data_IF_834795992254
#
_entry.id   IF_834795992254
#
_cell.length_a   1.000
_cell.length_b   1.000
_cell.length_c   1.000
_cell.angle_alpha   90.00
_cell.angle_beta   90.00
_cell.angle_gamma   90.00
#
_symmetry.space_group_name_H-M   'P 1'
#
loop_
_entity.id
_entity.type
_entity.pdbx_description
1 polymer ?
#
# COMPACT_ATOMS: atom_id res chain seq x y z
N UNK A 1 40.75 24.09 -1.41
CA UNK A 1 39.35 24.21 -0.64
C UNK A 1 39.15 23.59 1.07
N UNK A 2 38.65 24.75 1.84
CA UNK A 2 38.83 24.15 3.08
C UNK A 2 37.96 22.72 3.31
N UNK A 3 38.00 22.61 4.56
CA UNK A 3 37.58 21.19 4.85
C UNK A 3 36.24 21.06 5.01
N UNK A 4 36.13 22.32 5.48
CA UNK A 4 34.20 22.62 5.54
C UNK A 4 33.39 22.59 4.35
N UNK A 5 34.38 23.20 3.17
CA UNK A 5 33.46 23.46 1.82
C UNK A 5 33.50 22.16 1.25
N UNK A 6 34.56 21.35 1.42
CA UNK A 6 34.08 19.93 0.90
C UNK A 6 33.15 19.08 1.40
N UNK A 7 33.05 19.09 3.10
CA UNK A 7 32.23 18.13 3.69
C UNK A 7 30.44 18.78 3.16
N UNK A 8 30.10 20.49 2.85
CA UNK A 8 29.34 20.35 2.74
C UNK A 8 28.62 20.15 1.08
N UNK A 9 29.57 20.52 0.08
CA UNK A 9 29.61 19.70 -1.19
C UNK A 9 29.34 18.41 -1.67
N UNK A 10 30.20 17.22 -0.30
CA UNK A 10 30.06 15.85 -0.17
C UNK A 10 28.35 15.80 0.13
N UNK A 11 28.02 16.40 1.62
CA UNK A 11 26.52 16.29 1.95
C UNK A 11 24.93 17.01 0.76
N UNK A 12 25.53 17.67 -0.12
CA UNK A 12 24.54 18.25 -0.87
C UNK A 12 24.41 17.61 -1.68
N UNK A 13 25.57 16.83 -2.61
CA UNK A 13 25.47 16.13 -3.85
C UNK A 13 25.07 14.52 -3.40
N UNK A 14 25.29 13.77 -1.99
CA UNK A 14 24.77 12.87 -1.86
C UNK A 14 23.05 12.95 -1.41
N UNK A 15 22.87 14.32 -0.77
CA UNK A 15 21.44 14.39 -0.64
C UNK A 15 20.71 14.71 -1.93
N UNK A 16 20.93 15.06 -2.89
CA UNK A 16 20.32 15.12 -4.38
C UNK A 16 20.36 14.61 -4.82
N UNK A 17 21.44 13.11 -5.09
CA UNK A 17 21.06 12.02 -5.20
C UNK A 17 20.50 10.55 -4.52
N UNK A 18 20.11 10.89 -3.55
CA UNK A 18 18.60 10.00 -2.89
C UNK A 18 17.45 11.02 -3.27
N UNK A 19 17.24 12.00 -3.54
CA UNK A 19 16.43 12.90 -4.14
C UNK A 19 15.86 12.20 -5.24
N UNK A 20 16.80 11.99 -5.70
CA UNK A 20 16.64 11.63 -7.39
C UNK A 20 16.60 9.79 -7.59
N UNK A 21 16.80 9.15 -6.76
CA UNK A 21 16.45 7.64 -6.33
C UNK A 21 15.01 7.65 -5.94
N UNK A 22 14.53 8.53 -4.76
CA UNK A 22 13.00 8.23 -4.37
C UNK A 22 12.48 8.83 -5.58
N UNK A 23 12.41 9.56 -6.14
CA UNK A 23 11.82 9.60 -7.70
C UNK A 23 11.49 9.18 -8.04
N UNK A 24 12.61 7.99 -8.69
CA UNK A 24 12.75 6.81 -9.94
C UNK A 24 11.67 5.87 -9.03
N UNK A 25 12.08 6.18 -8.11
CA UNK A 25 11.26 4.52 -7.40
C UNK A 25 9.80 5.00 -7.40
N UNK A 26 9.12 6.52 -6.78
CA UNK A 26 7.99 6.84 -6.83
C UNK A 26 7.23 6.88 -8.04
N UNK A 27 7.88 6.87 -9.32
CA UNK A 27 7.42 7.06 -10.99
C UNK A 27 7.21 5.28 -11.22
N UNK A 28 8.18 3.94 -10.75
CA UNK A 28 7.67 3.03 -10.94
C UNK A 28 6.87 2.46 -9.97
N UNK A 29 6.93 2.94 -8.87
CA UNK A 29 5.34 2.67 -7.62
C UNK A 29 3.78 2.91 -8.58
N UNK A 30 3.99 4.16 -9.12
CA UNK A 30 2.88 4.70 -9.65
C UNK A 30 2.12 4.08 -10.74
N UNK A 31 3.11 3.68 -11.43
CA UNK A 31 3.04 2.48 -13.04
C UNK A 31 2.27 1.40 -12.30
N UNK A 32 3.00 0.76 -11.43
CA UNK A 32 2.84 -0.44 -10.89
C UNK A 32 1.52 -0.55 -10.54
N UNK A 33 1.30 0.57 -9.94
CA UNK A 33 -0.11 0.71 -9.17
C UNK A 33 -1.05 1.16 -10.16
N UNK A 34 -1.10 1.69 -11.20
CA UNK A 34 -2.26 2.08 -12.20
C UNK A 34 -2.31 0.54 -12.99
N UNK A 35 -1.10 -0.38 -13.42
CA UNK A 35 -1.03 -1.47 -14.37
C UNK A 35 -1.46 -2.49 -13.09
N UNK A 36 -1.33 -2.79 -11.46
CA UNK A 36 -2.62 -3.29 -10.67
C UNK A 36 -3.83 -3.23 -10.65
N UNK A 37 -4.12 -1.85 -10.89
CA UNK A 37 -5.64 -1.48 -11.17
C UNK A 37 -6.27 -2.08 -12.31
N UNK A 38 -5.58 -1.77 -13.57
CA UNK A 38 -5.86 -2.31 -14.90
C UNK A 38 -6.21 -3.99 -14.98
N UNK A 39 -5.19 -4.63 -13.99
CA UNK A 39 -5.34 -5.91 -13.94
C UNK A 39 -6.02 -6.67 -12.50
N UNK A 40 -6.69 -5.83 -12.24
CA UNK A 40 -7.48 -6.36 -11.21
C UNK A 40 -8.59 -6.27 -11.69
N UNK A 41 -9.59 -7.62 -11.50
CA UNK A 41 -10.64 -7.89 -11.60
C UNK A 41 -11.54 -6.96 -10.98
N UNK A 42 -12.10 -5.91 -11.76
CA UNK A 42 -13.31 -4.94 -10.91
C UNK A 42 -14.59 -6.02 -10.10
N UNK A 43 -13.75 -6.25 -9.07
CA UNK A 43 -14.86 -6.76 -8.01
C UNK A 43 -16.00 -5.96 -7.47
N UNK A 44 -17.09 -6.03 -7.93
CA UNK A 44 -17.92 -4.61 -7.52
C UNK A 44 -18.07 -4.98 -5.66
N UNK A 45 -18.20 -3.93 -5.50
CA UNK A 45 -18.19 -2.89 -3.69
C UNK A 45 -19.36 -4.40 -3.08
N UNK A 46 -20.08 -4.74 -4.04
CA UNK A 46 -21.41 -5.40 -3.43
C UNK A 46 -21.02 -7.26 -3.40
N UNK A 47 -20.08 -7.64 -4.50
CA UNK A 47 -19.42 -9.02 -4.30
C UNK A 47 -18.19 -8.50 -2.76
N UNK A 48 -17.65 -7.67 -3.26
CA UNK A 48 -16.64 -7.55 -1.87
C UNK A 48 -16.94 -7.59 -0.84
N UNK A 49 -18.70 -7.17 -0.35
CA UNK A 49 -18.92 -6.97 0.86
C UNK A 49 -19.72 -8.32 1.37
N UNK A 50 -20.10 -9.00 0.15
CA UNK A 50 -20.80 -10.49 0.49
C UNK A 50 -19.53 -11.40 0.69
N UNK A 51 -18.23 -11.16 0.11
CA UNK A 51 -17.40 -12.06 0.32
C UNK A 51 -16.93 -12.17 2.12
N UNK A 52 -16.76 -10.80 2.62
CA UNK A 52 -16.21 -10.38 3.89
C UNK A 52 -17.54 -10.68 4.57
N UNK A 53 -18.69 -10.70 4.32
CA UNK A 53 -19.66 -10.95 5.19
C UNK A 53 -19.77 -12.55 5.50
N UNK A 54 -19.64 -13.37 4.83
CA UNK A 54 -19.48 -14.70 4.95
C UNK A 54 -17.99 -15.25 5.34
N UNK A 55 -17.63 -14.37 5.12
CA UNK A 55 -15.55 -14.99 6.06
C UNK A 55 -16.21 -14.46 7.21
N UNK A 56 -16.93 -13.39 7.37
CA UNK A 56 -16.54 -12.84 8.78
C UNK A 56 -17.94 -14.03 9.47
N UNK A 57 -18.47 -14.61 9.10
CA UNK A 57 -19.86 -15.80 9.33
C UNK A 57 -18.30 -17.07 9.65
N UNK A 58 -17.95 -17.54 9.31
CA UNK A 58 -16.76 -18.91 9.05
C UNK A 58 -16.03 -18.51 9.87
N UNK A 59 -14.83 -17.60 9.48
CA UNK A 59 -13.54 -17.45 10.11
C UNK A 59 -13.75 -16.45 11.50
N UNK A 60 -14.76 -15.70 11.45
CA UNK A 60 -14.68 -14.49 12.21
C UNK A 60 -13.70 -13.23 11.92
N UNK A 61 -14.27 -12.19 12.77
CA UNK A 61 -13.47 -10.87 12.46
C UNK A 61 -11.78 -10.70 12.50
N UNK A 62 -11.14 -11.72 13.21
CA UNK A 62 -9.41 -11.71 12.92
C UNK A 62 -9.03 -11.87 12.02
N UNK A 63 -9.59 -13.41 11.59
CA UNK A 63 -9.02 -13.88 10.12
C UNK A 63 -9.40 -13.01 8.92
N UNK A 64 -10.75 -12.62 8.93
CA UNK A 64 -11.32 -12.37 8.02
C UNK A 64 -10.81 -11.03 7.49
N UNK A 65 -9.94 -9.99 8.87
CA UNK A 65 -9.20 -9.17 8.32
C UNK A 65 -7.76 -9.62 7.69
N UNK A 66 -7.18 -10.71 8.35
CA UNK A 66 -6.20 -11.24 7.68
C UNK A 66 -6.25 -12.11 6.07
N UNK A 67 -7.53 -12.45 5.77
CA UNK A 67 -7.89 -12.91 4.41
C UNK A 67 -7.41 -11.34 3.71
N UNK A 68 -8.30 -10.25 4.08
CA UNK A 68 -8.24 -9.25 3.28
C UNK A 68 -7.13 -8.71 2.88
N UNK A 69 -6.17 -8.85 4.12
CA UNK A 69 -4.45 -7.88 3.76
C UNK A 69 -3.69 -8.70 2.70
N UNK A 70 -4.16 -9.99 3.11
CA UNK A 70 -3.02 -11.46 2.44
C UNK A 70 -3.78 -11.63 0.59
N UNK A 71 -4.80 -11.90 0.68
CA UNK A 71 -5.63 -12.00 -0.68
C UNK A 71 -6.19 -11.19 -1.81
N UNK A 72 -6.97 -9.79 -0.60
CA UNK A 72 -6.88 -8.78 -1.45
C UNK A 72 -6.20 -7.60 -1.25
N UNK A 73 -5.34 -8.00 -0.97
CA UNK A 73 -4.00 -6.90 -0.75
C UNK A 73 -4.61 -5.89 -0.05
N UNK A 74 -5.11 -5.52 0.55
CA UNK A 74 -5.51 -4.97 1.95
C UNK A 74 -4.84 -4.12 2.50
N UNK A 75 -4.53 -2.49 3.25
CA UNK A 75 -3.78 -2.12 4.07
C UNK A 75 -4.13 -2.73 5.14
N UNK A 76 -3.67 -2.76 6.58
CA UNK A 76 -4.37 -2.97 7.61
C UNK A 76 -5.10 -2.75 8.58
N UNK A 77 -5.40 -0.82 7.76
CA UNK A 77 -6.18 0.32 8.55
C UNK A 77 -7.45 -0.33 7.66
N UNK A 78 -7.50 -0.36 6.17
CA UNK A 78 -8.39 -0.73 5.71
C UNK A 78 -9.15 -1.78 5.64
N UNK A 79 -8.71 -3.00 5.88
CA UNK A 79 -9.35 -4.27 5.96
C UNK A 79 -10.06 -4.43 7.12
N UNK A 80 -9.16 -3.59 8.24
CA UNK A 80 -10.25 -3.47 10.02
C UNK A 80 -11.37 -2.55 9.52
N UNK A 81 -10.89 -1.70 9.11
CA UNK A 81 -12.09 -0.23 8.87
C UNK A 81 -13.66 -1.15 8.13
N UNK A 82 -12.99 -2.07 6.78
CA UNK A 82 -14.24 -2.59 5.90
C UNK A 82 -15.03 -3.63 6.96
N UNK A 83 -13.97 -4.32 7.83
CA UNK A 83 -14.88 -5.56 8.95
C UNK A 83 -15.47 -5.14 9.79
N UNK A 84 -14.98 -3.65 9.93
CA UNK A 84 -15.44 -2.99 11.45
C UNK A 84 -16.99 -2.31 10.78
N UNK A 85 -17.32 -1.85 9.56
CA UNK A 85 -18.60 -1.34 8.92
C UNK A 85 -19.30 -2.45 8.77
N UNK A 86 -18.98 -3.49 8.43
CA UNK A 86 -19.79 -4.85 8.31
C UNK A 86 -20.47 -5.49 9.57
N UNK A 87 -19.44 -5.18 10.06
CA UNK A 87 -19.95 -5.78 11.71
C UNK A 87 -21.34 -5.10 12.22
N UNK A 88 -21.09 -3.97 12.39
CA UNK A 88 -22.31 -2.64 12.59
C UNK A 88 -23.75 -3.17 12.09
#
# INVERSE_FOLDING_TARGET
MNTDGLLILALTVTSVGFLLLILGQAKQIRVLKEENQRLRPVESQDELIADVHEKLKTLGVVKTVKYLREYKGMSMVDAKRLVDTIKE
#
